data_IF_937524453676
#
_entry.id   IF_937524453676
#
_cell.length_a   1.000
_cell.length_b   1.000
_cell.length_c   1.000
_cell.angle_alpha   90.00
_cell.angle_beta   90.00
_cell.angle_gamma   90.00
#
_symmetry.space_group_name_H-M   'P 1'
#
loop_
_entity.id
_entity.type
_entity.pdbx_description
1 polymer ?
#
# COMPACT_ATOMS: atom_id res chain seq x y z
N UNK A 1 -22.73 -63.06 54.30
CA UNK A 1 -22.26 -61.86 54.86
C UNK A 1 -21.27 -60.83 53.80
N UNK A 2 -21.64 -60.31 52.88
CA UNK A 2 -20.83 -59.40 51.73
C UNK A 2 -20.88 -58.38 51.94
N UNK A 3 -19.70 -57.54 52.19
CA UNK A 3 -19.86 -56.10 52.37
C UNK A 3 -19.41 -56.00 50.72
N UNK A 4 -20.81 -54.73 50.34
CA UNK A 4 -19.67 -54.03 48.98
C UNK A 4 -19.29 -53.00 49.40
N UNK A 5 -17.96 -52.88 48.84
CA UNK A 5 -16.95 -51.51 48.91
C UNK A 5 -17.74 -50.86 47.52
N UNK A 6 -18.02 -49.77 47.92
CA UNK A 6 -18.37 -48.84 46.66
C UNK A 6 -17.00 -48.19 46.77
N UNK A 7 -16.56 -48.00 45.66
CA UNK A 7 -15.60 -47.27 45.26
C UNK A 7 -15.72 -46.03 44.17
N UNK A 8 -15.90 -44.83 45.20
CA UNK A 8 -16.25 -43.42 44.52
C UNK A 8 -14.64 -42.87 42.97
N UNK A 9 -15.31 -42.98 42.18
CA UNK A 9 -14.21 -42.18 41.28
C UNK A 9 -14.51 -40.85 41.10
N UNK A 10 -13.77 -39.91 41.87
CA UNK A 10 -13.61 -38.76 41.53
C UNK A 10 -12.53 -37.82 40.18
N UNK A 11 -13.96 -37.46 38.85
CA UNK A 11 -13.51 -37.13 38.03
C UNK A 11 -12.93 -35.43 38.19
N UNK A 12 -11.74 -35.48 38.21
CA UNK A 12 -11.34 -33.84 38.35
C UNK A 12 -11.11 -33.01 36.97
N UNK A 13 -12.13 -32.31 36.77
CA UNK A 13 -12.78 -31.43 35.43
C UNK A 13 -11.32 -30.53 35.50
N UNK A 14 -10.03 -31.03 34.70
CA UNK A 14 -9.43 -29.56 34.53
C UNK A 14 -10.02 -28.76 33.54
N UNK A 15 -10.38 -27.43 33.53
CA UNK A 15 -10.45 -26.35 32.84
C UNK A 15 -9.82 -25.66 32.55
N UNK A 16 -9.31 -25.93 31.25
CA UNK A 16 -8.13 -25.60 30.32
C UNK A 16 -7.94 -23.78 30.25
N UNK A 17 -7.52 -22.90 30.74
CA UNK A 17 -7.64 -21.51 30.46
C UNK A 17 -6.82 -21.42 29.05
N UNK A 18 -7.81 -21.26 28.18
CA UNK A 18 -7.18 -20.69 27.04
C UNK A 18 -7.09 -19.02 26.81
N UNK A 19 -6.08 -18.63 27.04
CA UNK A 19 -5.51 -17.36 26.92
C UNK A 19 -5.47 -16.73 25.88
N UNK A 20 -6.68 -15.92 24.98
CA UNK A 20 -6.48 -15.84 24.23
C UNK A 20 -5.22 -14.79 23.85
N UNK A 21 -4.33 -14.91 23.17
CA UNK A 21 -3.10 -13.93 23.14
C UNK A 21 -3.74 -12.67 22.25
N UNK A 22 -4.38 -11.58 22.94
CA UNK A 22 -4.17 -10.36 22.33
C UNK A 22 -3.05 -10.04 21.70
N UNK A 23 -3.17 -10.22 20.23
CA UNK A 23 -2.24 -9.57 19.55
C UNK A 23 -1.92 -8.14 19.39
N UNK A 24 -1.02 -7.25 20.54
CA UNK A 24 -1.39 -5.54 20.39
C UNK A 24 -1.56 -5.56 19.04
N UNK A 25 -2.38 -4.67 18.66
CA UNK A 25 -2.30 -3.56 17.78
C UNK A 25 -1.23 -3.00 17.31
N UNK A 26 -0.08 -3.33 16.75
CA UNK A 26 1.18 -2.55 16.13
C UNK A 26 0.63 -1.16 15.80
N UNK A 27 1.38 -0.54 16.06
CA UNK A 27 1.53 0.85 15.42
C UNK A 27 1.64 0.91 14.08
N UNK A 28 0.80 1.46 13.04
CA UNK A 28 0.93 1.40 11.99
C UNK A 28 2.69 1.69 11.11
N UNK A 29 3.19 0.97 10.05
CA UNK A 29 4.41 0.91 9.83
C UNK A 29 4.13 2.54 8.98
N UNK A 30 5.70 3.03 8.81
CA UNK A 30 5.55 4.66 8.58
C UNK A 30 6.61 4.17 7.78
N UNK A 31 7.17 4.92 6.56
CA UNK A 31 7.78 5.30 5.66
C UNK A 31 8.39 6.63 4.65
N UNK A 32 9.54 6.70 4.92
CA UNK A 32 10.14 7.70 4.63
C UNK A 32 10.74 8.05 3.11
N UNK A 33 9.85 8.59 2.07
CA UNK A 33 10.03 9.08 0.76
C UNK A 33 11.11 9.94 0.50
N UNK A 34 11.94 9.71 -0.06
CA UNK A 34 13.24 11.08 -0.36
C UNK A 34 12.56 11.18 -2.13
N UNK A 35 12.35 12.55 -2.36
CA UNK A 35 12.33 12.43 -3.89
C UNK A 35 13.37 13.77 -4.17
N UNK A 36 13.33 13.89 -5.76
CA UNK A 36 14.25 14.86 -6.20
C UNK A 36 13.39 15.97 -5.88
N UNK A 37 12.41 16.12 -5.32
CA UNK A 37 11.66 17.63 -5.15
C UNK A 37 11.41 18.14 -3.67
N UNK A 38 11.93 17.01 -2.90
CA UNK A 38 11.47 17.04 -1.22
C UNK A 38 11.37 15.51 -1.14
N UNK A 39 10.76 15.45 0.47
CA UNK A 39 10.40 14.49 1.09
C UNK A 39 9.07 14.33 1.82
N UNK A 40 8.90 13.20 1.34
CA UNK A 40 7.47 12.88 1.54
C UNK A 40 7.11 11.35 2.68
N UNK A 41 6.48 12.27 3.52
CA UNK A 41 6.03 10.50 5.16
C UNK A 41 4.65 10.22 4.93
N UNK A 42 4.92 8.47 4.74
CA UNK A 42 3.97 7.77 4.94
C UNK A 42 3.26 6.81 5.60
N UNK A 43 2.23 6.61 6.16
CA UNK A 43 1.96 5.86 6.90
C UNK A 43 0.82 4.81 6.32
N UNK A 44 1.12 3.75 6.62
CA UNK A 44 0.84 2.03 5.99
C UNK A 44 -0.54 1.47 6.90
N UNK A 45 -1.36 1.36 6.59
CA UNK A 45 -2.97 0.91 7.11
C UNK A 45 -2.17 -0.66 7.44
N UNK A 46 -1.45 -1.14 8.02
CA UNK A 46 -1.89 -2.98 8.21
C UNK A 46 -2.60 -3.45 8.11
N UNK A 47 -3.76 -3.09 9.08
CA UNK A 47 -4.79 -3.75 9.84
C UNK A 47 -6.01 -3.87 8.34
N UNK A 48 -5.79 -2.50 7.82
CA UNK A 48 -7.27 -2.79 6.98
C UNK A 48 -6.61 -3.37 5.60
N UNK A 49 -5.18 -3.09 5.27
CA UNK A 49 -4.50 -3.33 4.02
C UNK A 49 -3.80 -4.42 4.05
N UNK A 50 -3.34 -5.55 4.68
CA UNK A 50 -2.20 -6.44 5.21
C UNK A 50 -1.32 -6.59 3.71
N UNK A 51 -2.27 -7.36 2.94
CA UNK A 51 -1.31 -7.60 1.64
C UNK A 51 -0.77 -6.80 0.86
N UNK A 52 -1.40 -5.66 0.78
CA UNK A 52 -1.03 -4.28 0.21
C UNK A 52 0.03 -3.80 0.91
N UNK A 53 0.21 -3.61 2.08
CA UNK A 53 1.31 -2.88 2.77
C UNK A 53 2.37 -3.82 2.96
N UNK A 54 2.59 -5.60 3.24
CA UNK A 54 3.22 -6.22 2.83
C UNK A 54 4.14 -6.75 2.01
N UNK A 55 3.11 -6.25 0.59
CA UNK A 55 4.12 -6.24 -0.50
C UNK A 55 4.59 -4.90 -0.70
N UNK A 56 4.31 -4.15 -0.51
CA UNK A 56 5.04 -2.70 -0.27
C UNK A 56 6.11 -2.36 0.22
N UNK A 57 5.80 -3.06 1.19
CA UNK A 57 7.52 -2.86 2.36
C UNK A 57 8.27 -4.10 2.12
N UNK A 58 8.15 -5.13 1.11
CA UNK A 58 8.62 -6.12 0.45
C UNK A 58 9.98 -5.43 -0.62
N UNK A 59 8.80 -4.58 -1.27
CA UNK A 59 9.67 -3.93 -2.08
C UNK A 59 10.47 -2.41 -1.92
N UNK A 60 10.40 -2.23 -0.51
CA UNK A 60 11.05 -0.93 0.33
C UNK A 60 12.24 -1.70 0.67
N UNK A 61 11.93 -2.71 1.41
CA UNK A 61 13.37 -3.46 1.92
C UNK A 61 14.15 -4.04 1.31
N UNK A 62 13.85 -4.34 -0.24
CA UNK A 62 15.00 -4.87 -1.11
C UNK A 62 15.24 -3.56 -1.80
N UNK A 63 15.10 -2.18 -1.81
CA UNK A 63 15.15 -1.15 -2.34
C UNK A 63 15.16 -1.33 -3.64
N UNK A 64 13.90 -1.75 -3.83
CA UNK A 64 13.14 -1.46 -5.56
C UNK A 64 12.98 -0.12 -5.51
N UNK A 65 12.71 0.72 -5.11
CA UNK A 65 12.11 1.77 -5.62
C UNK A 65 13.18 2.88 -5.81
N UNK A 66 14.23 2.58 -4.93
CA UNK A 66 15.31 3.71 -5.57
C UNK A 66 15.99 3.47 -6.71
N UNK A 67 15.95 4.88 -7.19
CA UNK A 67 16.15 5.12 -8.89
C UNK A 67 14.99 5.43 -10.02
N UNK A 68 13.66 4.71 -9.33
CA UNK A 68 12.59 4.69 -9.58
C UNK A 68 12.08 6.10 -10.39
N UNK A 69 11.21 5.88 -11.04
CA UNK A 69 10.08 7.76 -11.52
C UNK A 69 8.85 7.78 -10.74
N UNK A 70 8.05 8.49 -11.01
CA UNK A 70 6.78 9.35 -11.08
C UNK A 70 6.67 9.39 -12.46
N UNK A 71 6.29 8.14 -12.96
CA UNK A 71 6.21 7.83 -14.80
C UNK A 71 5.05 8.10 -14.96
N UNK A 72 4.05 8.92 -14.72
CA UNK A 72 2.58 9.18 -14.91
C UNK A 72 2.01 10.57 -13.87
N UNK A 73 1.85 11.92 -14.37
CA UNK A 73 1.54 12.82 -13.94
C UNK A 73 0.52 13.34 -14.20
N UNK A 74 -0.62 13.34 -13.57
CA UNK A 74 -2.24 13.87 -13.93
C UNK A 74 -2.42 14.99 -13.02
N UNK A 75 -2.39 16.20 -12.99
CA UNK A 75 -3.12 17.44 -12.12
C UNK A 75 -3.92 17.50 -12.10
N UNK A 76 -5.12 17.38 -10.52
CA UNK A 76 -5.87 17.05 -10.10
C UNK A 76 -6.51 15.64 -10.39
N UNK A 77 -5.60 14.91 -10.42
CA UNK A 77 -6.34 13.67 -10.64
C UNK A 77 -5.21 12.77 -9.60
N UNK A 78 -3.91 12.40 -9.61
CA UNK A 78 -2.96 11.87 -9.41
C UNK A 78 -1.32 11.72 -9.66
N UNK A 79 -0.61 10.90 -8.75
CA UNK A 79 0.89 11.17 -9.02
C UNK A 79 1.13 9.46 -8.86
N UNK A 80 1.26 8.84 -10.41
CA UNK A 80 2.40 7.20 -10.24
C UNK A 80 3.48 6.99 -10.41
N UNK A 81 4.21 6.20 -9.37
CA UNK A 81 5.51 6.08 -9.60
C UNK A 81 5.31 4.31 -9.06
N UNK A 82 6.60 3.89 -8.71
CA UNK A 82 7.41 2.97 -8.29
C UNK A 82 7.26 1.46 -9.35
N UNK A 83 7.18 1.81 -10.83
CA UNK A 83 7.11 0.58 -11.77
C UNK A 83 8.62 0.97 -12.92
N UNK A 84 8.84 2.42 -12.88
CA UNK A 84 9.81 2.23 -14.08
C UNK A 84 11.37 2.88 -13.88
N UNK A 85 12.07 2.99 -14.11
CA UNK A 85 13.64 3.56 -14.06
C UNK A 85 13.36 5.13 -14.91
N UNK A 86 14.19 5.88 -14.65
CA UNK A 86 14.32 7.40 -15.51
C UNK A 86 14.33 6.82 -17.11
N UNK A 87 14.85 6.02 -17.59
CA UNK A 87 15.04 5.91 -19.11
C UNK A 87 13.47 5.12 -19.52
N UNK A 88 12.66 5.18 -18.69
CA UNK A 88 11.21 4.46 -18.98
C UNK A 88 11.25 3.11 -19.06
N UNK A 89 12.37 2.27 -18.54
CA UNK A 89 11.94 1.18 -18.68
C UNK A 89 11.50 0.19 -17.40
N UNK A 90 10.65 -0.41 -17.65
CA UNK A 90 9.67 -1.22 -16.75
C UNK A 90 10.60 -2.33 -15.73
N UNK A 91 10.92 -1.93 -14.57
CA UNK A 91 11.43 -2.95 -13.42
C UNK A 91 11.04 -4.29 -13.50
N UNK A 92 11.28 -5.40 -13.78
CA UNK A 92 10.97 -6.65 -13.27
C UNK A 92 10.87 -6.57 -11.80
N UNK A 93 9.34 -7.65 -11.26
CA UNK A 93 8.40 -7.14 -10.69
C UNK A 93 8.00 -8.59 -9.76
N UNK A 94 7.90 -9.09 -8.54
CA UNK A 94 7.29 -10.45 -8.32
C UNK A 94 5.87 -10.16 -8.56
N UNK A 95 5.22 -11.57 -7.95
CA UNK A 95 3.67 -12.12 -8.33
C UNK A 95 2.81 -11.10 -7.92
N UNK A 96 2.04 -10.99 -8.86
CA UNK A 96 0.72 -10.30 -8.17
C UNK A 96 0.15 -10.27 -7.35
N UNK A 97 -0.46 -9.15 -6.58
CA UNK A 97 -1.44 -9.41 -5.19
C UNK A 97 -2.79 -9.28 -5.19
N UNK A 98 -3.44 -10.14 -4.94
CA UNK A 98 -4.80 -9.44 -4.26
C UNK A 98 -5.46 -8.22 -4.43
N UNK A 99 -6.59 -7.63 -4.86
CA UNK A 99 -7.01 -6.43 -4.62
C UNK A 99 -7.61 -6.37 -3.32
N UNK A 100 -7.05 -5.39 -2.39
CA UNK A 100 -8.05 -5.04 -1.00
C UNK A 100 -8.89 -4.20 -1.19
N UNK A 101 -9.56 -3.58 -1.93
CA UNK A 101 -10.22 -2.46 -2.53
C UNK A 101 -11.96 -2.44 -1.53
N UNK A 102 -12.20 -4.02 -1.71
CA UNK A 102 -13.34 -4.09 -0.45
C UNK A 102 -12.95 -3.82 1.45
N UNK A 103 -12.08 -3.46 1.16
CA UNK A 103 -11.30 -2.11 2.91
C UNK A 103 -12.38 -1.40 3.29
N UNK A 104 -12.73 -0.96 2.89
CA UNK A 104 -13.74 0.22 3.38
C UNK A 104 -13.27 2.02 2.77
N UNK A 105 -12.03 1.94 2.69
CA UNK A 105 -10.56 3.06 2.63
C UNK A 105 -11.75 3.78 0.97
N UNK A 106 -10.82 5.16 1.43
CA UNK A 106 -11.17 5.78 0.13
C UNK A 106 -10.24 6.47 -0.55
N UNK A 107 -10.31 6.20 -1.33
CA UNK A 107 -9.15 7.16 -2.59
C UNK A 107 -9.30 8.62 -2.34
N UNK A 108 -9.82 8.87 -1.04
CA UNK A 108 -9.68 10.61 -1.10
C UNK A 108 -7.83 11.21 -0.88
N UNK A 109 -8.08 12.61 -1.04
CA UNK A 109 -6.77 13.59 -0.99
C UNK A 109 -5.53 13.12 -0.19
N UNK A 110 -4.48 12.74 -1.02
CA UNK A 110 -3.21 12.00 0.41
C UNK A 110 -3.24 11.06 0.31
N UNK A 111 -3.90 10.16 0.13
CA UNK A 111 -4.17 8.87 -0.25
C UNK A 111 -2.78 7.95 -1.18
N UNK A 112 -2.54 6.90 -0.31
CA UNK A 112 -1.46 6.02 -1.42
C UNK A 112 -2.46 4.76 -1.34
N UNK A 113 -2.51 4.22 -2.95
CA UNK A 113 -3.50 3.40 -3.16
C UNK A 113 -2.34 2.14 -4.27
N UNK A 114 -2.60 0.96 -4.21
CA UNK A 114 -1.96 -0.07 -5.62
C UNK A 114 -2.29 0.58 -7.15
N UNK A 115 -1.56 0.85 -7.84
CA UNK A 115 -1.88 0.96 -9.53
C UNK A 115 -2.06 -0.49 -9.84
N UNK A 116 -3.17 -0.71 -11.35
CA UNK A 116 -3.29 -1.99 -11.46
C UNK A 116 -3.87 -2.03 -12.80
N UNK A 117 -3.63 -3.13 -13.61
CA UNK A 117 -4.56 -3.04 -14.89
C UNK A 117 -5.94 -3.49 -14.97
N UNK A 118 -6.20 -4.00 -15.96
CA UNK A 118 -7.73 -4.14 -16.07
C UNK A 118 -8.46 -5.36 -15.35
N UNK A 119 -7.53 -6.31 -14.56
CA UNK A 119 -7.31 -7.28 -14.03
C UNK A 119 -7.20 -6.90 -12.73
N UNK A 120 -8.68 -7.12 -11.71
CA UNK A 120 -8.53 -6.64 -10.34
C UNK A 120 -7.49 -7.33 -9.68
N UNK A 121 -6.79 -8.62 -9.66
CA UNK A 121 -5.29 -8.90 -8.87
C UNK A 121 -4.18 -8.71 -9.74
N UNK A 122 -3.79 -7.72 -9.93
CA UNK A 122 -2.87 -7.50 -10.86
C UNK A 122 -1.74 -6.10 -10.45
N UNK A 123 -1.87 -5.98 -9.17
CA UNK A 123 -0.99 -4.82 -8.80
C UNK A 123 0.15 -5.81 -8.63
N UNK A 124 1.35 -4.69 -8.74
CA UNK A 124 2.47 -5.82 -8.81
C UNK A 124 3.67 -4.85 -7.59
N UNK A 125 4.11 -3.28 -7.91
CA UNK A 125 5.12 -2.41 -7.55
C UNK A 125 4.58 -1.52 -7.41
N UNK A 126 3.24 -1.02 -8.86
CA UNK A 126 3.16 0.45 -8.90
C UNK A 126 1.90 0.91 -7.63
N UNK A 127 2.06 2.11 -7.47
CA UNK A 127 1.30 3.06 -6.73
C UNK A 127 0.84 4.47 -7.13
N UNK A 128 -0.28 4.60 -6.88
CA UNK A 128 -0.54 6.06 -6.75
C UNK A 128 -0.81 6.95 -5.42
N UNK A 129 -0.62 8.59 -5.71
CA UNK A 129 -1.04 9.22 -4.50
C UNK A 129 -1.89 9.93 -4.94
N UNK A 130 -3.10 10.38 -4.31
CA UNK A 130 -4.60 11.01 -4.50
C UNK A 130 -4.54 12.34 -4.27
N UNK A 131 -4.41 13.21 -5.55
CA UNK A 131 -4.34 14.75 -5.44
C UNK A 131 -5.99 15.06 -4.97
N UNK A 132 -6.52 14.77 -5.10
CA UNK A 132 -8.07 15.27 -4.76
C UNK A 132 -9.03 13.81 -4.51
N UNK A 133 -10.20 14.32 -3.61
CA UNK A 133 -10.93 12.97 -3.59
C UNK A 133 -11.48 12.44 -4.90
N UNK A 134 -10.66 11.06 -5.30
CA UNK A 134 -11.08 10.66 -6.51
C UNK A 134 -11.92 9.13 -6.17
N UNK A 135 -13.49 9.53 -5.74
CA UNK A 135 -14.18 9.02 -5.38
C UNK A 135 -15.26 7.82 -7.03
N UNK A 136 -14.35 8.00 -8.28
CA UNK A 136 -14.50 7.25 -9.20
C UNK A 136 -13.82 5.86 -9.26
N UNK A 137 -12.47 5.78 -8.16
CA UNK A 137 -11.74 5.00 -7.73
C UNK A 137 -12.01 4.23 -6.27
N UNK A 138 -13.12 4.66 -6.09
CA UNK A 138 -13.41 3.56 -4.99
C UNK A 138 -14.41 2.72 -5.14
N UNK A 139 -14.30 1.39 -4.55
CA UNK A 139 -15.19 0.46 -4.83
C UNK A 139 -16.88 0.74 -4.84
N UNK A 140 -17.60 0.41 -5.82
CA UNK A 140 -17.71 -0.53 -6.83
C UNK A 140 -17.13 0.11 -8.31
N UNK A 141 -16.61 1.53 -8.35
CA UNK A 141 -15.76 1.83 -9.19
C UNK A 141 -14.86 1.53 -9.54
N UNK A 142 -14.68 1.58 -10.96
CA UNK A 142 -15.12 2.13 -12.12
C UNK A 142 -15.86 0.80 -12.86
N UNK A 143 -14.94 -0.48 -12.42
CA UNK A 143 -15.16 -1.56 -12.90
C UNK A 143 -15.70 -3.25 -11.73
N UNK A 144 -16.28 -2.27 -11.01
CA UNK A 144 -16.88 -3.41 -9.49
C UNK A 144 -15.80 -3.85 -8.94
N UNK A 145 -14.40 -3.17 -8.81
CA UNK A 145 -13.71 -3.37 -8.12
C UNK A 145 -12.92 -2.37 -7.48
N UNK A 146 -12.79 -1.39 -7.55
CA UNK A 146 -11.81 -0.46 -7.30
C UNK A 146 -10.53 -0.39 -7.50
N UNK A 147 -9.80 0.67 -6.14
CA UNK A 147 -8.36 0.62 -6.26
C UNK A 147 -8.10 0.64 -4.70
N UNK A 148 -7.58 -0.55 -4.31
CA UNK A 148 -7.30 -0.44 -3.05
C UNK A 148 -5.79 0.57 -2.06
N UNK A 149 -6.50 1.15 -1.56
CA UNK A 149 -6.11 2.39 -0.49
C UNK A 149 -5.18 1.31 0.66
N UNK A 150 -4.37 1.66 0.57
CA UNK A 150 -3.20 1.26 1.96
C UNK A 150 -2.70 1.90 3.14
N UNK A 151 -2.88 3.47 2.92
CA UNK A 151 -1.85 4.23 3.21
C UNK A 151 -1.94 5.93 2.93
N UNK A 152 -1.46 6.55 3.99
CA UNK A 152 -2.07 8.11 3.37
C UNK A 152 0.06 8.70 3.95
N UNK A 153 -0.41 9.70 2.99
CA UNK A 153 0.47 11.35 3.58
C UNK A 153 0.50 11.38 4.57
N UNK A 154 1.44 11.66 5.72
CA UNK A 154 1.39 12.57 7.08
C UNK A 154 1.99 13.83 6.88
N UNK A 155 3.23 13.61 6.14
CA UNK A 155 3.75 14.86 5.84
C UNK A 155 4.75 14.80 4.51
N UNK A 156 4.06 16.08 3.83
CA UNK A 156 4.86 16.51 2.99
C UNK A 156 4.21 16.49 1.57
N UNK A 157 3.08 16.41 1.81
CA UNK A 157 1.68 16.81 0.72
C UNK A 157 1.96 18.16 -0.16
N UNK A 158 2.58 18.95 0.58
CA UNK A 158 3.37 20.02 -0.66
C UNK A 158 4.26 19.72 -1.52
N UNK A 159 4.79 18.58 -1.35
CA UNK A 159 6.22 17.85 -2.02
C UNK A 159 5.29 16.72 -3.10
N UNK A 160 4.25 16.20 -2.89
CA UNK A 160 3.25 15.42 -3.85
C UNK A 160 2.57 16.76 -4.88
N UNK A 161 2.13 17.53 -4.12
CA UNK A 161 1.70 18.91 -5.24
C UNK A 161 2.46 19.66 -5.91
N UNK A 162 3.77 20.43 -5.69
CA UNK A 162 4.67 20.33 -6.27
C UNK A 162 5.16 18.83 -7.48
N UNK A 163 4.90 17.93 -7.17
CA UNK A 163 5.49 16.78 -8.12
C UNK A 163 4.17 16.92 -9.05
N UNK A 164 3.24 17.23 -8.76
CA UNK A 164 2.10 17.40 -9.55
C UNK A 164 1.80 18.55 -10.56
N UNK A 165 2.83 19.48 -10.19
CA UNK A 165 2.91 20.61 -10.99
C UNK A 165 3.88 20.77 -12.33
N UNK A 166 4.28 19.86 -12.62
CA UNK A 166 5.51 19.36 -13.31
C UNK A 166 4.88 19.24 -14.68
N UNK A 167 5.77 19.70 -15.74
CA UNK A 167 5.44 19.79 -17.05
C UNK A 167 6.16 18.58 -17.57
N UNK A 168 4.56 18.10 -18.35
CA UNK A 168 4.46 16.50 -18.72
C UNK A 168 4.68 16.42 -19.98
N UNK A 169 4.85 15.54 -20.86
CA UNK A 169 4.98 15.09 -22.10
C UNK A 169 4.60 13.68 -22.45
N UNK A 170 4.78 13.45 -23.93
CA UNK A 170 4.78 11.92 -24.64
C UNK A 170 6.23 11.30 -24.26
N UNK A 171 6.63 10.36 -24.04
CA UNK A 171 7.71 9.67 -23.87
C UNK A 171 7.44 8.18 -24.25
N UNK A 172 8.12 7.42 -25.11
CA UNK A 172 7.79 5.80 -25.23
C UNK A 172 6.43 5.97 -25.60
N UNK A 173 5.52 6.51 -26.33
CA UNK A 173 4.04 6.32 -26.56
C UNK A 173 3.35 6.84 -25.12
N UNK A 174 3.71 7.00 -24.31
CA UNK A 174 2.96 7.20 -22.77
C UNK A 174 2.81 8.23 -22.89
N UNK A 175 1.59 8.65 -22.18
CA UNK A 175 1.33 9.99 -21.98
C UNK A 175 1.37 10.60 -20.29
N UNK A 176 1.15 11.87 -19.79
CA UNK A 176 1.24 12.31 -18.81
C UNK A 176 2.62 12.05 -17.88
N UNK A 177 3.77 11.74 -18.73
CA UNK A 177 5.19 11.49 -18.32
C UNK A 177 5.99 12.79 -18.27
N UNK A 178 6.15 12.88 -16.91
CA UNK A 178 7.11 13.97 -16.50
C UNK A 178 8.09 14.61 -17.48
N UNK A 179 8.11 15.54 -18.31
CA UNK A 179 9.33 15.89 -19.01
C UNK A 179 10.63 15.71 -18.43
N UNK A 180 10.87 16.33 -17.17
CA UNK A 180 12.37 15.91 -16.65
C UNK A 180 11.89 15.02 -15.42
N UNK A 181 12.45 14.19 -15.59
CA UNK A 181 12.48 12.54 -14.58
C UNK A 181 12.43 12.96 -13.04
N UNK A 182 11.09 13.08 -12.43
CA UNK A 182 10.77 12.95 -10.48
C UNK A 182 11.33 11.67 -10.17
N UNK A 183 11.86 11.71 -9.32
CA UNK A 183 13.35 10.92 -8.87
C UNK A 183 12.33 9.99 -7.53
N UNK A 184 11.87 9.21 -7.47
CA UNK A 184 12.47 8.72 -6.23
C UNK A 184 13.67 8.18 -5.36
N UNK A 185 14.48 8.95 -4.72
CA UNK A 185 16.15 8.69 -4.42
C UNK A 185 15.83 7.59 -3.50
N UNK A 186 14.98 7.45 -2.45
CA UNK A 186 15.16 6.36 -1.43
C UNK A 186 13.93 6.52 -1.07
N UNK A 187 13.38 5.48 -0.43
CA UNK A 187 12.37 4.67 0.17
C UNK A 187 12.54 3.78 1.50
N UNK A 188 12.07 4.78 2.71
CA UNK A 188 12.72 3.32 3.85
C UNK A 188 11.96 3.19 4.67
N UNK A 189 11.49 1.96 5.79
CA UNK A 189 10.89 2.61 6.83
C UNK A 189 11.54 3.23 8.19
N UNK A 190 10.76 3.65 8.86
CA UNK A 190 10.89 4.89 10.04
C UNK A 190 9.83 4.35 11.24
N UNK A 191 11.22 4.51 12.11
CA UNK A 191 9.90 4.28 13.49
C UNK A 191 8.92 5.45 13.97
#
# INVERSE_FOLDING_TARGET
MFKKMLTAVTIALVIGSFAASAVAAGKNPRVLMETSLGTVKIELFQKESPVSVDNFLTYVKAGFYNGTTFHRVIPGFMIQGGGFSTDMRQKITGKPIKNEAANGLKNNRGTIAMARTAFPDSATSQFFINLVDNNGLNRPQPDGFGYAVFGKVLEGMDVVDKIAEVKTCMHRGMRDVPCEPVLIKSLQIVK
#
